data_IF_017888497201
#
_entry.id   IF_017888497201
#
_cell.length_a   1.000
_cell.length_b   1.000
_cell.length_c   1.000
_cell.angle_alpha   90.00
_cell.angle_beta   90.00
_cell.angle_gamma   90.00
#
_symmetry.space_group_name_H-M   'P 1'
#
loop_
_entity.id
_entity.type
_entity.pdbx_description
1 polymer ?
#
# COMPACT_ATOMS: atom_id res chain seq x y z
N UNK A 1 16.30 -46.84 62.18
CA UNK A 1 15.24 -45.97 61.55
C UNK A 1 14.91 -46.05 59.83
N UNK A 2 14.48 -47.11 59.24
CA UNK A 2 13.87 -46.97 58.14
C UNK A 2 15.31 -46.82 56.89
N UNK A 3 15.98 -47.84 56.21
CA UNK A 3 16.05 -48.82 54.86
C UNK A 3 15.12 -48.39 53.95
N UNK A 4 15.77 -48.52 52.70
CA UNK A 4 16.04 -49.61 52.16
C UNK A 4 16.34 -49.56 50.46
N UNK A 5 16.97 -50.10 49.91
CA UNK A 5 16.62 -50.89 48.37
C UNK A 5 17.60 -50.00 47.24
N UNK A 6 18.04 -50.93 46.38
CA UNK A 6 19.23 -50.44 45.30
C UNK A 6 18.58 -50.45 44.02
N UNK A 7 19.09 -50.32 42.75
CA UNK A 7 18.74 -50.66 41.55
C UNK A 7 19.28 -49.84 40.63
N UNK A 8 20.45 -49.95 40.25
CA UNK A 8 20.65 -51.02 38.74
C UNK A 8 20.88 -49.99 37.31
N UNK A 9 22.31 -50.03 36.99
CA UNK A 9 22.22 -49.71 35.67
C UNK A 9 21.39 -49.71 34.25
N UNK A 10 21.22 -48.62 33.46
CA UNK A 10 20.73 -48.98 31.98
C UNK A 10 20.84 -47.67 31.13
N UNK A 11 21.44 -48.14 30.16
CA UNK A 11 21.26 -47.44 29.03
C UNK A 11 20.10 -47.09 28.59
N UNK A 12 20.04 -46.13 27.74
CA UNK A 12 19.25 -45.30 26.67
C UNK A 12 19.64 -44.73 25.62
N UNK A 13 19.83 -45.78 24.44
CA UNK A 13 20.08 -44.98 23.33
C UNK A 13 18.77 -44.37 22.67
N UNK A 14 18.93 -43.37 21.89
CA UNK A 14 18.14 -42.71 20.78
C UNK A 14 16.94 -42.20 21.16
N UNK A 15 16.94 -40.99 21.24
CA UNK A 15 15.14 -40.52 20.43
C UNK A 15 15.71 -38.67 20.19
N UNK A 16 16.64 -37.99 19.73
CA UNK A 16 16.61 -36.48 19.71
C UNK A 16 16.50 -36.61 17.67
N UNK A 17 15.33 -36.71 17.03
CA UNK A 17 14.67 -36.30 15.92
C UNK A 17 14.41 -34.59 16.06
N UNK A 18 15.62 -33.83 16.01
CA UNK A 18 15.13 -32.51 16.23
C UNK A 18 14.52 -31.99 14.55
N UNK A 19 13.33 -32.10 14.52
CA UNK A 19 12.28 -31.46 13.65
C UNK A 19 12.36 -30.03 13.50
N UNK A 20 13.54 -30.01 12.37
CA UNK A 20 13.82 -28.57 11.72
C UNK A 20 12.71 -27.98 11.03
N UNK A 21 11.99 -27.24 12.32
CA UNK A 21 10.37 -26.44 11.87
C UNK A 21 11.07 -25.36 10.78
N UNK A 22 11.18 -24.92 9.78
CA UNK A 22 11.55 -23.63 8.63
C UNK A 22 10.90 -23.39 9.71
N UNK A 23 11.25 -22.10 10.09
CA UNK A 23 10.33 -20.51 10.36
C UNK A 23 10.53 -20.06 8.94
N UNK A 24 9.65 -20.56 7.90
CA UNK A 24 8.90 -19.54 7.02
C UNK A 24 8.66 -18.17 7.57
N UNK A 25 9.15 -17.68 6.95
CA UNK A 25 9.19 -15.70 7.18
C UNK A 25 7.91 -15.43 6.51
N UNK A 26 7.05 -15.17 7.64
CA UNK A 26 5.54 -14.68 7.94
C UNK A 26 6.21 -13.56 6.62
N UNK A 27 5.29 -13.78 5.40
CA UNK A 27 5.37 -12.35 4.36
C UNK A 27 3.95 -12.21 5.00
N UNK A 28 4.16 -11.03 5.15
CA UNK A 28 3.06 -9.88 5.52
C UNK A 28 2.01 -10.24 4.55
N UNK A 29 0.59 -10.82 5.07
CA UNK A 29 -0.69 -10.51 4.68
C UNK A 29 -0.83 -9.60 3.75
N UNK A 30 -1.25 -10.23 2.57
CA UNK A 30 -1.88 -9.57 1.20
C UNK A 30 -2.63 -8.08 1.77
N UNK A 31 -3.45 -8.30 3.04
CA UNK A 31 -4.74 -7.31 3.43
C UNK A 31 -3.71 -6.29 3.93
N UNK A 32 -2.43 -6.27 4.25
CA UNK A 32 -1.51 -4.99 4.32
C UNK A 32 -1.06 -4.31 3.06
N UNK A 33 -1.67 -4.05 2.43
CA UNK A 33 -0.55 -3.61 1.48
C UNK A 33 -1.44 -2.69 0.51
N UNK A 34 -1.19 -1.12 0.18
CA UNK A 34 -1.78 -0.59 -0.19
C UNK A 34 -1.51 -0.38 -1.69
N UNK A 35 -2.42 -0.93 -2.88
CA UNK A 35 -2.21 -0.82 -4.20
C UNK A 35 -2.66 0.43 -5.15
N UNK A 36 -1.68 0.54 -6.34
CA UNK A 36 -2.03 1.80 -7.26
C UNK A 36 -1.76 1.61 -8.39
N UNK A 37 -2.13 2.11 -9.42
CA UNK A 37 -2.11 1.75 -11.16
C UNK A 37 -2.77 3.06 -11.71
N UNK A 38 -2.63 3.50 -13.06
CA UNK A 38 -2.81 4.14 -13.74
C UNK A 38 -4.22 2.98 -14.34
N UNK A 39 -5.48 4.04 -14.33
CA UNK A 39 -7.15 3.48 -14.25
C UNK A 39 -7.56 3.47 -15.80
N UNK A 40 -6.89 4.93 -16.54
CA UNK A 40 -7.27 5.28 -17.59
C UNK A 40 -6.48 4.32 -18.64
N UNK A 41 -6.81 4.56 -20.13
CA UNK A 41 -5.92 3.79 -21.18
C UNK A 41 -4.66 4.69 -21.39
N UNK A 42 -3.71 3.84 -21.68
CA UNK A 42 -2.38 4.09 -21.76
C UNK A 42 -2.45 5.18 -22.87
N UNK A 43 -1.25 6.26 -22.86
CA UNK A 43 -0.78 7.08 -24.12
C UNK A 43 -1.07 8.64 -23.77
N UNK A 44 -0.79 9.50 -24.83
CA UNK A 44 -0.93 10.77 -24.89
C UNK A 44 -2.85 10.76 -24.68
N UNK A 45 -3.24 11.83 -23.43
CA UNK A 45 -4.49 11.93 -23.10
C UNK A 45 -4.23 13.86 -23.00
N UNK A 46 -5.85 14.20 -22.83
CA UNK A 46 -6.01 15.17 -21.59
C UNK A 46 -5.84 14.89 -20.24
N UNK A 47 -6.37 14.06 -20.17
CA UNK A 47 -6.68 13.67 -18.74
C UNK A 47 -6.04 12.35 -18.42
N UNK A 48 -5.50 11.73 -17.25
CA UNK A 48 -5.48 10.70 -17.04
C UNK A 48 -5.81 9.98 -15.39
N UNK A 49 -6.31 8.75 -15.34
CA UNK A 49 -6.68 9.10 -13.76
C UNK A 49 -5.54 7.84 -13.07
N UNK A 50 -4.86 8.03 -12.34
CA UNK A 50 -4.01 6.85 -11.26
C UNK A 50 -5.19 6.84 -10.42
N UNK A 51 -5.55 5.25 -9.96
CA UNK A 51 -6.16 5.23 -8.44
C UNK A 51 -5.47 4.35 -7.49
N UNK A 52 -5.71 4.80 -6.22
CA UNK A 52 -5.33 4.27 -4.95
C UNK A 52 -5.89 3.60 -4.37
N UNK A 53 -5.87 1.89 -3.74
CA UNK A 53 -6.43 1.64 -2.94
C UNK A 53 -5.72 0.83 -1.83
N UNK A 54 -6.82 0.67 -0.51
CA UNK A 54 -5.96 -0.15 0.50
C UNK A 54 -6.03 0.91 1.70
N UNK A 55 -5.54 0.05 3.02
CA UNK A 55 -5.71 0.65 4.46
C UNK A 55 -4.88 1.81 4.59
N UNK A 56 -3.76 1.89 3.42
CA UNK A 56 -3.28 3.44 3.65
C UNK A 56 -3.05 4.62 2.58
N UNK A 57 -4.23 4.07 2.02
CA UNK A 57 -4.40 5.46 0.64
C UNK A 57 -4.54 6.53 1.73
N UNK A 58 -4.88 7.15 2.67
CA UNK A 58 -4.72 8.69 3.18
C UNK A 58 -3.38 9.18 3.55
N UNK A 59 -2.79 8.19 3.54
CA UNK A 59 -1.07 8.70 3.86
C UNK A 59 -0.85 9.00 2.74
N UNK A 60 -1.27 9.16 1.72
CA UNK A 60 -0.73 9.76 -0.09
C UNK A 60 -1.48 11.48 0.24
N UNK A 61 -1.83 11.64 1.11
CA UNK A 61 -2.17 13.33 1.73
C UNK A 61 -0.79 13.66 1.84
N UNK A 62 0.25 13.00 2.07
CA UNK A 62 2.14 13.62 1.87
C UNK A 62 2.34 13.82 0.17
N UNK A 63 1.78 13.39 -0.59
CA UNK A 63 2.39 13.99 -2.27
C UNK A 63 1.06 14.61 -2.69
N UNK A 64 0.62 15.49 -1.62
CA UNK A 64 -0.37 16.67 -2.00
C UNK A 64 -0.46 17.78 -1.34
N UNK A 65 -0.04 19.26 -1.56
CA UNK A 65 -0.53 20.09 -0.99
C UNK A 65 -1.70 21.10 -1.99
N UNK A 66 -2.08 22.19 -1.28
CA UNK A 66 -3.19 22.28 -1.37
C UNK A 66 -2.72 23.87 -1.97
N UNK A 67 -3.65 24.25 -2.73
CA UNK A 67 -3.12 25.87 -3.60
C UNK A 67 -3.37 27.00 -2.57
N UNK A 68 -4.27 26.31 -1.81
CA UNK A 68 -4.85 27.42 -0.16
C UNK A 68 -4.04 27.19 0.99
N UNK A 69 -3.62 27.93 1.43
CA UNK A 69 -2.24 27.46 2.80
C UNK A 69 -3.03 27.17 3.72
N UNK A 70 -4.32 26.41 3.84
CA UNK A 70 -4.73 25.77 5.11
C UNK A 70 -5.71 24.62 5.14
N UNK A 71 -5.62 23.62 4.15
CA UNK A 71 -6.16 22.79 3.85
C UNK A 71 -6.14 21.49 4.03
N UNK A 72 -7.50 20.57 4.40
CA UNK A 72 -8.25 19.67 4.75
C UNK A 72 -7.67 18.87 3.73
N UNK A 73 -7.67 17.28 3.96
CA UNK A 73 -8.11 16.17 3.26
C UNK A 73 -9.26 16.58 2.35
N UNK A 74 -9.51 15.92 1.11
CA UNK A 74 -10.19 15.89 0.06
C UNK A 74 -11.88 15.33 0.63
N UNK A 75 -12.88 16.10 0.75
CA UNK A 75 -14.04 15.79 1.43
C UNK A 75 -14.44 14.11 0.78
N UNK A 76 -15.58 13.42 1.19
CA UNK A 76 -15.79 12.26 0.51
C UNK A 76 -16.77 12.85 -0.65
N UNK A 77 -15.71 12.36 -1.73
CA UNK A 77 -16.64 12.43 -3.26
C UNK A 77 -17.10 14.31 -3.85
N UNK A 78 -15.70 14.67 -3.40
CA UNK A 78 -15.49 15.90 -3.85
C UNK A 78 -14.25 15.98 -4.47
N UNK A 79 -14.64 16.13 -5.77
CA UNK A 79 -12.89 16.68 -6.54
C UNK A 79 -12.74 17.83 -6.11
N UNK A 80 -11.16 17.97 -5.64
CA UNK A 80 -10.62 19.03 -5.36
C UNK A 80 -8.98 19.53 -5.75
N UNK A 81 -8.90 20.59 -6.13
CA UNK A 81 -7.74 20.99 -6.93
C UNK A 81 -6.34 21.13 -5.95
N UNK A 82 -5.36 20.26 -6.41
CA UNK A 82 -4.25 20.26 -5.22
C UNK A 82 -3.05 20.41 -6.12
N UNK A 83 -2.02 20.95 -5.79
CA UNK A 83 -0.58 20.36 -6.14
C UNK A 83 -0.43 19.08 -5.78
N UNK A 84 0.27 18.33 -6.56
CA UNK A 84 0.56 16.97 -6.72
C UNK A 84 2.26 17.18 -6.75
N UNK A 85 3.21 16.71 -5.57
CA UNK A 85 4.31 16.67 -5.23
C UNK A 85 5.46 15.72 -5.23
N UNK A 86 6.07 15.46 -6.09
CA UNK A 86 7.12 14.17 -5.78
C UNK A 86 7.30 14.32 -3.52
N UNK A 87 6.96 13.11 -3.00
CA UNK A 87 7.06 12.94 -1.76
C UNK A 87 8.25 13.96 -0.76
N UNK A 88 9.85 13.11 -1.63
CA UNK A 88 11.45 13.56 -1.40
C UNK A 88 11.57 14.79 -1.71
N UNK A 89 11.96 14.80 -2.71
CA UNK A 89 12.40 16.07 -3.16
C UNK A 89 11.09 17.12 -3.77
N UNK A 90 9.98 17.43 -3.16
CA UNK A 90 9.59 18.31 -3.00
C UNK A 90 8.91 18.87 -4.55
N UNK A 91 9.45 18.49 -5.01
CA UNK A 91 9.56 18.92 -6.84
C UNK A 91 7.69 18.76 -7.20
N UNK A 92 7.17 19.83 -7.80
CA UNK A 92 5.67 19.89 -8.53
C UNK A 92 5.76 19.01 -9.58
N UNK A 93 4.77 17.70 -9.78
CA UNK A 93 4.92 17.33 -10.37
C UNK A 93 3.40 17.31 -11.53
N UNK A 94 2.35 17.35 -10.83
CA UNK A 94 1.27 18.51 -11.54
C UNK A 94 -0.02 19.12 -10.74
N UNK A 95 -0.80 19.63 -11.42
CA UNK A 95 -1.97 20.64 -10.43
C UNK A 95 -2.91 19.61 -11.55
N UNK A 96 -3.42 19.07 -10.45
CA UNK A 96 -4.71 17.91 -10.61
C UNK A 96 -5.41 17.81 -9.97
N UNK A 97 -7.29 17.43 -9.99
CA UNK A 97 -7.61 17.13 -8.92
C UNK A 97 -7.65 15.62 -8.24
N UNK A 98 -7.52 15.70 -6.65
CA UNK A 98 -7.66 14.71 -5.82
C UNK A 98 -9.20 14.44 -5.13
N UNK A 99 -9.53 13.35 -5.60
CA UNK A 99 -10.85 12.52 -5.10
C UNK A 99 -10.12 11.31 -3.69
N UNK A 100 -10.75 11.56 -2.62
CA UNK A 100 -11.68 10.63 -1.63
C UNK A 100 -12.77 9.69 -1.95
N UNK A 101 -12.73 8.61 -2.35
CA UNK A 101 -14.12 7.60 -1.53
C UNK A 101 -13.47 6.81 -0.37
N UNK A 102 -14.44 6.90 0.72
CA UNK A 102 -14.36 5.92 1.71
C UNK A 102 -14.79 4.31 1.44
N UNK A 103 -13.82 3.77 2.05
CA UNK A 103 -14.73 2.34 2.33
C UNK A 103 -15.90 2.35 2.90
N UNK A 104 -16.84 1.59 3.57
CA UNK A 104 -16.81 0.65 2.27
C UNK A 104 -17.26 0.69 1.05
N UNK A 105 -17.98 2.16 0.75
CA UNK A 105 -18.64 2.69 -0.18
C UNK A 105 -17.99 3.15 -1.28
N UNK A 106 -16.97 2.08 -2.12
CA UNK A 106 -15.91 2.59 -2.55
C UNK A 106 -15.80 1.46 -3.71
N UNK A 107 -14.87 1.77 -4.92
CA UNK A 107 -14.90 0.81 -6.06
C UNK A 107 -14.36 -0.41 -5.31
N UNK A 108 -13.64 -0.44 -4.39
CA UNK A 108 -12.89 -2.12 -4.16
C UNK A 108 -13.47 -2.21 -2.83
N UNK A 109 -14.49 -1.28 -2.47
CA UNK A 109 -14.64 -1.23 -0.70
C UNK A 109 -14.02 -1.20 0.43
N UNK A 110 -12.47 -0.73 -0.01
CA UNK A 110 -11.44 0.02 1.11
C UNK A 110 -11.26 1.64 0.46
N UNK A 111 -10.77 1.91 1.37
CA UNK A 111 -10.12 3.66 1.06
C UNK A 111 -9.88 3.71 -0.30
N UNK A 112 -10.25 4.41 -0.94
CA UNK A 112 -9.63 4.58 -2.60
C UNK A 112 -9.37 6.35 -2.59
N UNK A 113 -8.09 6.55 -3.27
CA UNK A 113 -7.73 7.95 -3.59
C UNK A 113 -7.50 7.71 -5.44
N UNK A 114 -8.26 8.61 -5.82
CA UNK A 114 -7.81 8.95 -7.45
C UNK A 114 -6.88 9.97 -7.52
N UNK A 115 -6.26 10.34 -8.17
CA UNK A 115 -5.28 11.38 -9.00
C UNK A 115 -6.21 11.85 -10.72
N UNK A 116 -7.13 12.81 -10.47
CA UNK A 116 -7.21 13.60 -12.21
C UNK A 116 -6.37 13.78 -12.67
N UNK A 117 -5.26 13.79 -13.72
CA UNK A 117 -4.49 14.36 -13.91
C UNK A 117 -4.06 14.33 -15.34
N UNK A 118 -2.96 15.71 -15.84
CA UNK A 118 -2.53 15.90 -17.49
C UNK A 118 -1.99 14.36 -17.72
N UNK A 119 -2.56 14.34 -18.84
CA UNK A 119 -1.92 12.85 -19.51
C UNK A 119 -0.61 12.58 -20.49
N UNK A 120 0.04 13.19 -19.87
CA UNK A 120 1.44 13.54 -20.34
C UNK A 120 2.09 12.22 -19.54
N UNK A 121 2.73 11.45 -20.29
CA UNK A 121 3.94 10.27 -19.36
C UNK A 121 4.83 10.61 -18.71
N UNK A 122 5.20 12.28 -18.87
CA UNK A 122 6.31 12.42 -18.23
C UNK A 122 5.33 12.20 -16.37
N UNK A 123 4.06 12.93 -16.45
CA UNK A 123 3.53 13.41 -15.33
C UNK A 123 3.16 12.04 -14.73
N UNK A 124 2.62 10.89 -15.49
CA UNK A 124 2.00 9.44 -15.40
C UNK A 124 2.97 9.33 -14.81
N UNK A 125 4.07 8.79 -15.13
CA UNK A 125 5.63 8.45 -14.54
C UNK A 125 5.76 9.20 -13.29
N UNK A 126 5.93 10.12 -13.27
CA UNK A 126 6.24 10.53 -11.96
C UNK A 126 5.59 10.76 -10.69
N UNK A 127 4.28 10.38 -11.20
CA UNK A 127 3.52 10.01 -9.79
C UNK A 127 3.53 8.63 -9.70
N UNK A 128 3.43 7.68 -10.28
CA UNK A 128 3.75 6.25 -9.83
C UNK A 128 4.80 6.19 -9.33
N UNK A 129 6.14 6.93 -9.63
CA UNK A 129 7.44 6.46 -8.89
C UNK A 129 7.31 7.21 -7.45
N UNK A 130 6.50 8.56 -7.36
CA UNK A 130 6.52 8.86 -6.17
C UNK A 130 5.45 8.14 -5.15
N UNK A 131 4.49 7.34 -5.68
CA UNK A 131 3.76 6.11 -5.42
C UNK A 131 4.36 5.44 -4.85
N UNK A 132 5.45 4.35 -5.74
CA UNK A 132 6.72 3.89 -5.29
C UNK A 132 7.33 3.61 -4.44
N UNK A 133 7.28 5.06 -3.92
CA UNK A 133 8.20 5.77 -2.64
C UNK A 133 8.05 5.29 -1.67
N UNK A 134 6.66 5.53 -1.08
CA UNK A 134 5.80 5.31 -0.20
C UNK A 134 5.81 3.84 0.59
N UNK A 135 6.31 3.76 1.70
CA UNK A 135 6.26 2.47 2.38
C UNK A 135 4.88 1.82 2.34
N UNK A 136 4.90 0.60 2.04
CA UNK A 136 3.86 -0.18 2.01
C UNK A 136 3.11 -0.20 0.79
N UNK A 137 3.28 0.72 -0.01
CA UNK A 137 2.56 0.52 -1.83
C UNK A 137 3.43 0.58 -2.60
N UNK A 138 2.30 -0.48 -3.57
CA UNK A 138 2.69 -1.42 -4.90
C UNK A 138 1.99 -1.08 -5.89
N UNK A 139 2.95 -1.81 -6.60
CA UNK A 139 1.49 -1.55 -8.33
C UNK A 139 0.65 -2.84 -8.09
N UNK A 140 -0.28 -1.92 -8.89
CA UNK A 140 -2.09 -3.28 -8.64
C UNK A 140 -1.68 -4.43 -10.00
N UNK A 141 -1.49 -5.19 -9.15
CA UNK A 141 -2.02 -6.69 -10.11
C UNK A 141 -2.92 -6.31 -11.37
N UNK A 142 -3.23 -6.82 -12.49
CA UNK A 142 -3.97 -7.07 -13.74
C UNK A 142 -5.11 -7.69 -12.90
N UNK A 143 -6.34 -6.71 -13.08
CA UNK A 143 -8.12 -7.19 -12.41
C UNK A 143 -7.72 -7.18 -11.16
N UNK A 144 -6.94 -6.62 -9.99
CA UNK A 144 -6.63 -6.63 -8.74
C UNK A 144 -7.57 -5.51 -7.94
N UNK A 145 -7.89 -4.75 -8.80
CA UNK A 145 -9.23 -3.55 -7.99
C UNK A 145 -10.52 -4.36 -8.64
N UNK A 146 -10.78 -5.14 -9.11
CA UNK A 146 -12.46 -6.07 -9.18
C UNK A 146 -12.17 -7.45 -8.35
N UNK A 147 -11.19 -8.14 -7.73
CA UNK A 147 -11.32 -9.05 -7.30
C UNK A 147 -12.23 -8.79 -5.55
#
# INVERSE_FOLDING_TARGET
MISRYSFRNFQISSLFSFASRKISTLQPSQASNTIFSLSSAQGKAGVAVIRVSGPKASEVSSLYLTVFHNAKFPKPRVATLRSILHPITREVLDYGLVLWFPGPNSYTGEDVIEFHIHGGNAVIRGILDALSSLKGFRHAERGEFTR
#
